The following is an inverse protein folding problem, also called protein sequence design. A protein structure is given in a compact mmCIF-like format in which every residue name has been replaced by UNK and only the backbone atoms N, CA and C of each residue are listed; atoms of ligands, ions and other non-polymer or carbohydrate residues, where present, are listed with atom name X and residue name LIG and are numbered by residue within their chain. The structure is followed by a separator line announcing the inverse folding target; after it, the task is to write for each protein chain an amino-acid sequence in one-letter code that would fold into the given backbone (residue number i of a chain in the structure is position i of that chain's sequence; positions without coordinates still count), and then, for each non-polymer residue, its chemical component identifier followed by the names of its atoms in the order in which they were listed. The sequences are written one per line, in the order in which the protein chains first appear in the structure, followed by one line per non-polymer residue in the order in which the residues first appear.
data_IF_308773600702
#
_entry.id   IF_308773600702
#
_cell.length_a   1.000
_cell.length_b   1.000
_cell.length_c   1.000
_cell.angle_alpha   90.00
_cell.angle_beta   90.00
_cell.angle_gamma   90.00
#
_symmetry.space_group_name_H-M   'P 1'
#
loop_
_entity.id
_entity.type
_entity.pdbx_description
1 polymer ?
#
# COMPACT_ATOMS: atom_id res chain seq x y z
N UNK A 1 -41.09 -23.76 -10.70
CA UNK A 1 -39.71 -24.39 -11.24
C UNK A 1 -38.37 -22.58 -10.73
N UNK A 2 -39.57 -22.29 -10.91
CA UNK A 2 -38.83 -20.61 -10.43
C UNK A 2 -38.07 -20.17 -9.37
N UNK A 3 -38.74 -20.59 -7.83
CA UNK A 3 -38.15 -20.35 -6.79
C UNK A 3 -36.49 -21.18 -6.54
N UNK A 4 -36.52 -22.37 -7.40
CA UNK A 4 -35.11 -23.05 -7.35
C UNK A 4 -34.02 -22.77 -8.01
N UNK A 5 -34.26 -21.84 -8.81
CA UNK A 5 -33.46 -21.31 -9.94
C UNK A 5 -33.16 -20.07 -9.10
N UNK A 6 -33.67 -19.25 -8.46
CA UNK A 6 -33.35 -17.69 -8.11
C UNK A 6 -32.42 -17.98 -6.74
N UNK A 7 -32.50 -18.98 -5.78
CA UNK A 7 -31.88 -19.49 -5.05
C UNK A 7 -30.65 -19.93 -5.04
N UNK A 8 -30.07 -20.37 -6.95
CA UNK A 8 -29.00 -21.02 -7.02
C UNK A 8 -28.48 -19.38 -7.45
N UNK A 9 -28.93 -18.82 -8.41
CA UNK A 9 -28.34 -17.63 -8.28
C UNK A 9 -27.42 -16.49 -7.37
N UNK A 10 -28.53 -16.46 -6.89
CA UNK A 10 -27.78 -15.46 -5.19
C UNK A 10 -26.97 -16.45 -4.65
N UNK A 11 -26.81 -17.49 -4.21
CA UNK A 11 -25.57 -18.62 -3.91
C UNK A 11 -24.01 -18.60 -4.98
N UNK A 12 -24.09 -18.78 -5.90
CA UNK A 12 -23.35 -18.07 -6.96
C UNK A 12 -22.83 -16.44 -6.91
N UNK A 13 -23.66 -15.91 -6.47
CA UNK A 13 -23.16 -14.50 -6.71
C UNK A 13 -22.53 -13.76 -5.26
N UNK A 14 -22.64 -14.19 -4.40
CA UNK A 14 -22.31 -14.14 -3.11
C UNK A 14 -20.82 -15.11 -3.15
N UNK A 15 -20.75 -16.41 -3.76
CA UNK A 15 -19.21 -17.53 -3.97
C UNK A 15 -18.41 -16.01 -4.38
N UNK A 16 -19.08 -15.83 -5.53
CA UNK A 16 -17.93 -15.01 -6.84
C UNK A 16 -17.56 -13.59 -5.65
N UNK A 17 -18.76 -12.78 -5.12
CA UNK A 17 -18.52 -11.38 -4.14
C UNK A 17 -16.83 -12.35 -3.35
N UNK A 18 -17.15 -13.56 -2.49
CA UNK A 18 -16.21 -13.64 -1.84
C UNK A 18 -15.21 -13.84 -2.48
N UNK A 19 -14.42 -14.52 -3.61
CA UNK A 19 -13.62 -14.83 -4.26
C UNK A 19 -12.57 -13.42 -4.62
N UNK A 20 -13.85 -12.15 -4.65
CA UNK A 20 -12.84 -10.98 -4.79
C UNK A 20 -12.80 -9.75 -3.43
N UNK A 21 -12.14 -10.26 -2.41
CA UNK A 21 -11.73 -10.29 -1.03
C UNK A 21 -10.64 -9.51 -1.34
N UNK A 22 -11.06 -8.10 -1.30
CA UNK A 22 -9.13 -7.74 -1.90
C UNK A 22 -8.27 -8.01 -0.72
N UNK A 23 -7.05 -9.31 -1.51
CA UNK A 23 -6.08 -9.31 -0.49
C UNK A 23 -4.95 -8.28 0.30
N UNK A 24 -5.46 -8.32 1.75
CA UNK A 24 -4.66 -6.76 2.26
C UNK A 24 -3.15 -7.63 2.13
N UNK A 25 -2.43 -7.43 1.44
CA UNK A 25 -1.31 -8.07 1.44
C UNK A 25 -0.44 -7.15 2.99
N UNK A 26 -0.11 -8.29 4.07
CA UNK A 26 0.41 -8.10 5.07
C UNK A 26 2.19 -7.12 4.55
N UNK A 27 2.19 -6.35 5.83
CA UNK A 27 3.71 -5.94 5.87
C UNK A 27 4.89 -6.94 5.21
N UNK A 28 5.71 -6.34 5.17
CA UNK A 28 6.45 -6.74 4.05
C UNK A 28 7.91 -6.60 5.38
N UNK A 29 8.34 -8.05 6.14
CA UNK A 29 8.91 -7.84 6.96
C UNK A 29 10.38 -8.31 6.31
N UNK A 30 11.81 -7.28 5.76
CA UNK A 30 12.66 -6.76 4.95
C UNK A 30 13.54 -7.80 6.60
N UNK A 31 13.73 -8.32 6.77
CA UNK A 31 15.15 -8.87 7.28
C UNK A 31 16.45 -9.51 6.25
N UNK A 32 16.00 -9.40 4.63
CA UNK A 32 16.91 -9.65 3.88
C UNK A 32 16.63 -8.52 2.58
N UNK A 33 17.66 -8.39 2.08
CA UNK A 33 18.51 -7.53 1.07
C UNK A 33 17.77 -7.65 -0.19
N UNK A 34 16.35 -7.82 -0.05
CA UNK A 34 15.75 -8.01 -1.17
C UNK A 34 14.99 -7.22 -2.03
N UNK A 35 15.29 -7.16 -3.46
CA UNK A 35 14.83 -6.15 -4.03
C UNK A 35 12.58 -6.57 -4.60
N UNK A 36 12.11 -5.39 -4.06
CA UNK A 36 10.64 -5.38 -4.26
C UNK A 36 10.32 -4.32 -5.51
N UNK A 37 9.97 -4.78 -6.60
CA UNK A 37 9.01 -3.99 -8.01
C UNK A 37 7.81 -3.19 -7.26
N UNK A 38 7.29 -1.80 -7.15
CA UNK A 38 6.47 -0.85 -6.77
C UNK A 38 5.30 -1.38 -8.02
N UNK A 39 4.25 -2.14 -7.61
CA UNK A 39 2.69 -2.35 -8.47
C UNK A 39 2.58 -3.92 -8.85
N UNK A 40 3.56 -4.54 -8.07
CA UNK A 40 3.57 -5.81 -8.56
C UNK A 40 4.17 -6.90 -6.97
N UNK A 41 4.01 -8.33 -6.86
CA UNK A 41 3.59 -8.98 -5.97
C UNK A 41 3.32 -8.02 -4.38
N UNK A 42 2.55 -7.49 -4.26
CA UNK A 42 1.71 -7.13 -2.91
C UNK A 42 2.20 -5.89 -2.48
N UNK A 43 3.12 -5.55 -3.38
CA UNK A 43 3.80 -3.92 -2.87
C UNK A 43 3.13 -2.62 -3.37
N UNK A 44 1.50 -2.25 -3.27
CA UNK A 44 1.28 -1.50 -4.09
C UNK A 44 1.92 0.09 -4.30
N UNK A 45 1.59 1.08 -4.66
CA UNK A 45 1.67 1.96 -5.32
C UNK A 45 1.53 3.28 -3.49
N UNK A 46 2.27 4.41 -3.30
CA UNK A 46 1.30 5.04 -2.23
C UNK A 46 2.65 5.40 -1.29
N UNK A 47 2.02 5.78 -0.06
CA UNK A 47 3.01 6.28 0.99
C UNK A 47 3.09 5.10 1.95
N UNK A 48 4.28 4.86 2.53
CA UNK A 48 5.04 4.38 3.45
C UNK A 48 5.87 4.80 4.62
N UNK A 49 5.60 3.72 5.44
CA UNK A 49 6.53 4.47 6.67
C UNK A 49 7.74 3.11 6.74
N UNK A 50 9.01 3.77 6.45
CA UNK A 50 10.12 2.82 6.79
C UNK A 50 10.76 3.19 8.39
N UNK A 51 10.78 1.95 9.12
CA UNK A 51 11.26 1.97 10.57
C UNK A 51 12.55 1.04 10.14
N UNK A 52 13.27 1.51 11.67
CA UNK A 52 14.65 0.52 11.75
C UNK A 52 14.05 -0.68 12.03
N UNK A 53 14.70 -1.86 12.10
CA UNK A 53 13.82 -2.85 12.64
C UNK A 53 14.86 -3.13 14.14
N UNK A 54 15.97 -2.60 14.25
CA UNK A 54 16.83 -3.02 15.63
C UNK A 54 17.28 -1.29 15.93
N UNK A 55 16.96 -1.12 16.99
CA UNK A 55 18.21 -0.03 17.30
C UNK A 55 19.30 0.18 17.69
N UNK A 56 20.01 1.24 16.61
CA UNK A 56 21.38 1.33 16.40
C UNK A 56 22.07 0.53 15.56
N UNK A 57 21.13 -0.27 14.34
CA UNK A 57 21.69 -0.89 13.36
C UNK A 57 21.45 0.20 12.26
N UNK A 58 22.31 -0.04 11.34
CA UNK A 58 22.44 0.73 9.84
C UNK A 58 21.59 0.34 8.86
N UNK A 59 20.03 1.20 9.27
CA UNK A 59 18.95 1.03 8.48
C UNK A 59 19.02 2.37 7.06
N UNK A 60 18.82 1.31 6.00
CA UNK A 60 18.57 2.18 5.07
C UNK A 60 17.67 2.10 3.81
N UNK A 61 17.31 2.59 3.02
CA UNK A 61 16.55 2.61 1.23
C UNK A 61 16.88 3.04 0.61
N UNK A 62 17.17 2.08 -0.84
CA UNK A 62 16.97 2.49 -1.95
C UNK A 62 16.30 2.69 -2.91
N UNK A 63 16.05 3.38 -4.03
CA UNK A 63 14.40 3.35 -5.21
C UNK A 63 14.90 3.71 -6.24
N UNK A 64 15.03 3.12 -6.78
CA UNK A 64 15.40 3.06 -8.62
C UNK A 64 14.41 2.94 -9.43
N UNK A 65 14.42 3.51 -10.62
CA UNK A 65 13.40 3.46 -11.71
C UNK A 65 13.68 1.64 -12.65
N UNK A 66 14.99 0.67 -12.00
CA UNK A 66 14.96 -0.33 -12.64
C UNK A 66 15.63 -1.51 -11.88
N UNK A 67 15.98 -2.76 -11.78
CA UNK A 67 16.15 -3.52 -11.25
C UNK A 67 17.81 -3.64 -11.36
N UNK A 68 18.09 -2.70 -11.83
CA UNK A 68 19.88 -2.69 -11.74
C UNK A 68 20.45 -2.18 -10.22
N UNK A 69 19.51 -1.10 -10.04
CA UNK A 69 20.18 -0.03 -8.80
C UNK A 69 21.60 0.52 -9.00
N UNK A 70 21.51 0.63 -10.41
CA UNK A 70 22.74 1.88 -10.39
C UNK A 70 22.79 2.93 -10.04
N UNK A 71 23.41 3.94 -9.66
CA UNK A 71 23.34 5.21 -9.70
C UNK A 71 22.19 6.37 -10.61
N UNK A 72 22.55 5.63 -11.77
CA UNK A 72 22.37 6.70 -12.74
C UNK A 72 20.38 6.44 -12.58
N UNK A 73 20.16 5.21 -12.20
CA UNK A 73 19.10 4.64 -12.22
C UNK A 73 18.54 5.16 -11.13
N UNK A 74 19.07 4.93 -9.77
CA UNK A 74 18.94 5.60 -8.55
C UNK A 74 18.13 6.73 -8.60
N UNK A 75 16.27 7.14 -7.76
CA UNK A 75 16.40 8.09 -7.92
C UNK A 75 16.09 8.83 -6.02
N UNK A 76 16.09 7.65 -5.21
CA UNK A 76 16.21 8.19 -3.72
C UNK A 76 17.35 7.14 -2.84
N UNK A 77 18.11 7.71 -2.32
CA UNK A 77 19.10 6.60 -1.54
C UNK A 77 19.35 7.18 0.46
N UNK A 78 18.88 6.85 0.95
CA UNK A 78 18.91 7.02 2.63
C UNK A 78 19.08 6.42 3.43
N UNK A 79 20.30 6.51 4.53
CA UNK A 79 20.60 6.09 5.79
C UNK A 79 19.69 7.06 6.75
N UNK A 80 18.72 5.69 7.87
CA UNK A 80 17.54 6.20 8.67
C UNK A 80 17.68 5.87 9.88
N UNK A 81 17.54 7.11 10.91
CA UNK A 81 17.67 6.43 12.64
C UNK A 81 16.55 6.25 13.17
N UNK A 82 15.75 6.99 12.68
CA UNK A 82 14.13 7.38 12.61
C UNK A 82 13.42 6.87 11.56
N UNK A 83 11.86 6.29 12.10
CA UNK A 83 10.80 5.86 11.12
C UNK A 83 10.38 7.35 9.93
N UNK A 84 10.87 6.86 9.15
CA UNK A 84 10.79 7.86 8.37
C UNK A 84 9.17 7.39 6.31
N UNK A 85 8.83 8.98 6.35
CA UNK A 85 7.69 7.82 5.43
C UNK A 85 8.51 8.45 3.64
N UNK A 86 8.44 7.78 2.92
CA UNK A 86 8.49 7.26 1.74
C UNK A 86 7.48 7.28 0.80
N UNK A 87 7.57 7.86 -0.78
CA UNK A 87 6.49 7.51 -1.16
C UNK A 87 7.17 6.53 -2.48
N UNK A 88 6.52 5.33 -3.02
CA UNK A 88 6.52 4.75 -4.04
C UNK A 88 5.84 4.88 -5.14
N UNK A 89 5.92 5.04 -6.71
CA UNK A 89 5.11 5.09 -7.73
C UNK A 89 5.33 3.62 -8.02
N UNK A 90 3.97 3.63 -9.22
CA UNK A 90 4.03 1.96 -9.92
C UNK A 90 5.56 2.02 -10.85
N UNK A 91 5.90 1.08 -11.03
CA UNK A 91 6.99 0.64 -11.55
C UNK A 91 8.30 0.65 -10.92
N UNK A 92 9.16 1.24 -9.72
CA UNK A 92 9.79 1.88 -9.00
C UNK A 92 10.28 0.34 -8.49
N UNK A 93 11.61 -0.06 -8.14
CA UNK A 93 12.05 -0.68 -7.52
C UNK A 93 12.60 -0.69 -6.18
N UNK A 94 12.72 -0.65 -4.90
CA UNK A 94 13.10 -0.57 -3.76
C UNK A 94 13.72 -1.72 -3.41
N UNK A 95 14.80 -1.62 -2.41
CA UNK A 95 15.80 -1.86 -1.25
C UNK A 95 15.65 -1.26 -0.01
N UNK A 96 15.37 -2.27 0.88
CA UNK A 96 15.42 -2.37 2.21
C UNK A 96 16.70 -3.12 3.13
N UNK A 97 17.42 -2.34 3.54
CA UNK A 97 18.28 -2.58 4.58
C UNK A 97 18.30 -2.82 5.69
N UNK A 98 17.87 -3.80 6.55
CA UNK A 98 17.89 -3.43 8.06
C UNK A 98 16.45 -2.72 8.66
N UNK A 99 15.33 -2.27 7.49
CA UNK A 99 14.25 -2.00 7.81
C UNK A 99 12.91 -2.77 7.49
N UNK A 100 11.75 -2.41 8.16
CA UNK A 100 10.74 -2.77 8.05
C UNK A 100 9.95 -1.50 7.11
N UNK A 101 9.23 -1.98 6.59
CA UNK A 101 8.19 -0.74 5.45
C UNK A 101 7.08 -1.38 5.89
N UNK A 102 5.97 -0.87 6.01
CA UNK A 102 4.31 -0.41 6.21
C UNK A 102 3.42 0.83 5.64
N UNK A 103 2.48 0.25 5.10
CA UNK A 103 1.64 0.80 4.21
C UNK A 103 1.33 2.20 4.83
N UNK A 104 1.03 3.59 4.76
CA UNK A 104 0.22 4.48 5.62
C UNK A 104 -0.69 5.12 5.38
N UNK A 105 -1.37 4.34 5.80
CA UNK A 105 -2.78 4.21 5.52
C UNK A 105 -3.34 6.22 6.32
N UNK A 106 -2.90 6.55 5.31
CA UNK A 106 -3.49 8.04 5.66
C UNK A 106 -4.91 7.91 5.61
N UNK A 107 -5.78 7.67 6.17
CA UNK A 107 -7.69 8.19 6.44
C UNK A 107 -7.04 9.47 6.41
N UNK A 108 -7.64 9.76 5.12
CA UNK A 108 -7.93 11.42 4.63
C UNK A 108 -9.98 10.94 5.49
N UNK A 109 -9.67 12.02 6.55
CA UNK A 109 -11.22 12.10 7.29
C UNK A 109 -11.63 13.65 6.73
N UNK A 110 -12.15 13.47 5.37
CA UNK A 110 -12.83 14.28 4.61
C UNK A 110 -13.55 14.12 5.95
N UNK A 111 -13.83 15.68 6.46
CA UNK A 111 -14.99 16.20 7.64
C UNK A 111 -16.17 16.26 6.75
N UNK A 112 -16.94 15.57 7.44
CA UNK A 112 -18.04 15.17 6.76
C UNK A 112 -19.25 16.33 7.30
N UNK A 113 -18.38 17.65 8.13
CA UNK A 113 -18.94 18.71 7.77
C UNK A 113 -19.44 19.71 7.10
N UNK A 114 -19.26 19.45 5.86
CA UNK A 114 -19.67 19.57 4.27
C UNK A 114 -20.76 19.53 3.73
N UNK A 115 -20.94 18.08 3.69
CA UNK A 115 -22.84 17.28 3.57
C UNK A 115 -23.62 17.67 4.19
N UNK A 116 -23.30 18.50 5.27
CA UNK A 116 -24.74 18.84 6.22
C UNK A 116 -25.38 20.27 5.54
N UNK A 117 -24.26 21.34 4.92
CA UNK A 117 -24.20 22.32 4.72
C UNK A 117 -24.97 22.95 3.29
N UNK A 118 -24.78 21.45 2.26
CA UNK A 118 -25.09 21.49 0.68
C UNK A 118 -26.88 21.31 0.62
N UNK A 119 -27.24 20.44 1.92
CA UNK A 119 -28.83 20.31 1.30
C UNK A 119 -29.59 21.28 2.54
N UNK A 120 -29.64 22.41 3.25
CA UNK A 120 -29.93 23.36 3.58
C UNK A 120 -30.68 24.81 2.50
N UNK A 121 -29.54 24.71 1.47
CA UNK A 121 -29.82 25.78 0.69
C UNK A 121 -31.14 25.03 -0.79
N UNK A 122 -31.21 24.26 -0.94
CA UNK A 122 -32.36 23.65 -1.36
C UNK A 122 -33.84 23.61 -1.16
N UNK A 123 -34.40 23.80 -0.06
CA UNK A 123 -34.99 23.94 0.91
C UNK A 123 -35.93 25.41 0.88
N UNK A 124 -35.58 26.03 0.58
CA UNK A 124 -36.19 27.73 0.41
C UNK A 124 -36.31 27.80 -0.67
#
# INVERSE_FOLDING_TARGET
MKKKVLRFLLVLTLMIAYCFRPISLSQVNSVDNKLYKVGEQGLPEGRYIVTPVENNSFCGYQIAMDSSMSIEETTEAHYINKPTTIELKKGDFIKLTNCTVKKSNFKIYFNEALSGLFLFFICI
#
